data_IF_260467945863
#
_entry.id   IF_260467945863
#
_cell.length_a   1.000
_cell.length_b   1.000
_cell.length_c   1.000
_cell.angle_alpha   90.00
_cell.angle_beta   90.00
_cell.angle_gamma   90.00
#
_symmetry.space_group_name_H-M   'P 1'
#
loop_
_entity.id
_entity.type
_entity.pdbx_description
1 polymer ?
#
# COMPACT_ATOMS: atom_id res chain seq x y z
N UNK A 1 -77.45 -18.41 -29.62
CA UNK A 1 -76.27 -17.93 -29.50
C UNK A 1 -75.74 -16.88 -28.92
N UNK A 2 -74.66 -17.06 -27.76
CA UNK A 2 -74.07 -15.64 -27.06
C UNK A 2 -73.32 -14.75 -27.86
N UNK A 3 -74.06 -13.67 -27.93
CA UNK A 3 -73.69 -12.17 -28.49
C UNK A 3 -72.04 -12.06 -28.02
N UNK A 4 -71.33 -12.03 -28.81
CA UNK A 4 -69.95 -11.38 -28.57
C UNK A 4 -69.82 -10.05 -28.34
N UNK A 5 -68.62 -9.58 -27.31
CA UNK A 5 -68.15 -8.85 -27.28
C UNK A 5 -68.25 -7.99 -28.49
N UNK A 6 -67.81 -7.86 -29.79
CA UNK A 6 -67.88 -7.30 -31.30
C UNK A 6 -69.28 -6.99 -31.58
N UNK A 7 -69.95 -7.83 -31.40
CA UNK A 7 -71.51 -7.77 -31.90
C UNK A 7 -72.26 -6.79 -31.23
N UNK A 8 -71.74 -6.55 -29.61
CA UNK A 8 -72.55 -5.86 -29.44
C UNK A 8 -72.09 -4.17 -29.39
N UNK A 9 -70.73 -3.84 -30.15
CA UNK A 9 -70.25 -3.08 -30.17
C UNK A 9 -70.73 -2.01 -31.60
N UNK A 10 -70.58 -3.16 -32.05
CA UNK A 10 -70.86 -3.49 -33.92
C UNK A 10 -72.24 -3.12 -34.07
N UNK A 11 -73.22 -3.65 -33.27
CA UNK A 11 -74.71 -3.02 -33.24
C UNK A 11 -75.02 -1.64 -32.79
N UNK A 12 -74.15 -1.55 -31.83
CA UNK A 12 -74.31 0.11 -31.51
C UNK A 12 -74.02 1.31 -31.83
N UNK A 13 -72.60 1.03 -32.80
CA UNK A 13 -72.17 1.77 -33.73
C UNK A 13 -72.59 2.07 -34.80
N UNK A 14 -73.68 0.72 -35.42
CA UNK A 14 -74.87 0.39 -36.50
C UNK A 14 -76.19 1.56 -36.12
N UNK A 15 -76.34 1.80 -35.09
CA UNK A 15 -77.42 2.56 -34.53
C UNK A 15 -76.91 4.05 -34.69
N UNK A 16 -75.94 4.47 -34.58
CA UNK A 16 -75.58 5.74 -34.87
C UNK A 16 -75.11 6.02 -36.03
N UNK A 17 -75.20 5.21 -37.36
CA UNK A 17 -74.91 5.53 -38.36
C UNK A 17 -75.81 6.14 -38.91
N UNK A 18 -75.84 7.16 -40.12
CA UNK A 18 -76.93 7.36 -41.43
C UNK A 18 -77.30 6.27 -42.21
N UNK A 19 -79.15 6.10 -41.90
CA UNK A 19 -79.76 5.21 -42.06
C UNK A 19 -79.43 4.97 -43.73
N UNK A 20 -79.29 5.80 -45.04
CA UNK A 20 -78.49 4.99 -45.87
C UNK A 20 -77.44 4.50 -45.69
N UNK A 21 -76.48 4.17 -44.57
CA UNK A 21 -75.21 3.68 -44.54
C UNK A 21 -75.14 1.97 -44.10
N UNK A 22 -76.58 2.23 -43.28
CA UNK A 22 -76.87 0.71 -42.15
C UNK A 22 -76.51 -0.29 -43.21
N UNK A 23 -77.21 -1.00 -44.00
CA UNK A 23 -77.63 -2.27 -45.31
C UNK A 23 -76.38 -2.49 -45.34
N UNK A 24 -75.14 -1.22 -45.76
CA UNK A 24 -74.15 -1.40 -46.68
C UNK A 24 -72.99 -1.93 -45.19
N UNK A 25 -72.99 -1.25 -44.50
CA UNK A 25 -72.43 -1.75 -43.11
C UNK A 25 -72.91 -3.40 -42.36
N UNK A 26 -73.91 -3.33 -42.47
CA UNK A 26 -74.71 -4.82 -41.74
C UNK A 26 -73.99 -5.99 -42.83
N UNK A 27 -74.17 -5.49 -44.24
CA UNK A 27 -73.81 -6.68 -44.73
C UNK A 27 -72.00 -6.77 -44.83
N UNK A 28 -71.33 -5.94 -44.06
CA UNK A 28 -69.88 -5.97 -44.31
C UNK A 28 -69.17 -6.59 -42.64
N UNK A 29 -70.56 -6.64 -41.61
CA UNK A 29 -69.90 -6.75 -40.53
C UNK A 29 -69.12 -8.26 -40.21
N UNK A 30 -69.35 -9.46 -40.73
CA UNK A 30 -68.59 -10.49 -41.27
C UNK A 30 -67.54 -10.33 -41.25
N UNK A 31 -66.51 -9.95 -42.24
CA UNK A 31 -66.07 -9.66 -42.82
C UNK A 31 -64.91 -8.29 -41.92
N UNK A 32 -65.53 -7.27 -41.34
CA UNK A 32 -65.21 -6.47 -40.08
C UNK A 32 -64.78 -7.18 -38.64
N UNK A 33 -65.78 -8.30 -38.52
CA UNK A 33 -65.24 -9.32 -37.30
C UNK A 33 -64.01 -10.21 -37.68
N UNK A 34 -64.02 -11.17 -38.95
CA UNK A 34 -63.10 -11.50 -38.85
C UNK A 34 -61.51 -10.36 -39.44
N UNK A 35 -62.14 -9.84 -40.14
CA UNK A 35 -60.45 -8.68 -39.83
C UNK A 35 -60.14 -7.91 -38.59
N UNK A 36 -60.58 -8.12 -37.52
CA UNK A 36 -60.83 -7.40 -36.18
C UNK A 36 -60.00 -8.96 -35.43
N UNK A 37 -60.56 -10.02 -35.61
CA UNK A 37 -60.03 -11.29 -34.64
C UNK A 37 -58.67 -11.65 -35.72
N UNK A 38 -58.54 -11.23 -36.87
CA UNK A 38 -57.02 -11.22 -37.36
C UNK A 38 -56.01 -10.55 -36.81
N UNK A 39 -56.10 -9.24 -36.64
CA UNK A 39 -55.44 -8.12 -36.22
C UNK A 39 -55.50 -8.03 -34.58
N UNK A 40 -56.26 -8.56 -33.93
CA UNK A 40 -56.09 -9.31 -32.42
C UNK A 40 -54.94 -10.47 -32.22
N UNK A 41 -55.28 -11.67 -33.34
CA UNK A 41 -54.34 -12.09 -33.25
C UNK A 41 -53.04 -11.88 -33.74
N UNK A 42 -52.93 -11.39 -34.16
CA UNK A 42 -51.97 -10.33 -34.92
C UNK A 42 -50.83 -9.80 -33.60
N UNK A 43 -51.58 -9.20 -33.22
CA UNK A 43 -51.19 -8.35 -31.69
C UNK A 43 -51.01 -8.97 -30.21
N UNK A 44 -51.52 -10.10 -30.18
CA UNK A 44 -51.61 -10.91 -29.22
C UNK A 44 -50.19 -11.97 -29.48
N UNK A 45 -49.83 -12.11 -30.55
CA UNK A 45 -48.59 -12.70 -31.06
C UNK A 45 -47.30 -12.19 -30.85
N UNK A 46 -46.82 -11.10 -31.70
CA UNK A 46 -46.21 -9.91 -31.24
C UNK A 46 -45.84 -9.56 -29.69
N UNK A 47 -47.28 -9.49 -29.00
CA UNK A 47 -47.12 -8.93 -27.45
C UNK A 47 -46.39 -10.40 -26.54
N UNK A 48 -46.58 -11.48 -27.18
CA UNK A 48 -45.98 -12.84 -27.06
C UNK A 48 -44.48 -12.76 -27.33
N UNK A 49 -44.41 -12.37 -28.51
CA UNK A 49 -42.63 -11.95 -28.90
C UNK A 49 -42.10 -11.45 -28.44
N UNK A 50 -42.63 -10.45 -28.14
CA UNK A 50 -41.75 -9.16 -26.92
C UNK A 50 -41.65 -10.07 -25.90
N UNK A 51 -42.27 -10.53 -24.97
CA UNK A 51 -42.63 -11.10 -23.76
C UNK A 51 -41.46 -11.79 -23.93
N UNK A 52 -41.46 -13.12 -24.44
CA UNK A 52 -40.60 -13.93 -24.83
C UNK A 52 -39.00 -13.36 -24.93
N UNK A 53 -38.15 -12.28 -25.68
CA UNK A 53 -37.78 -11.95 -25.63
C UNK A 53 -37.09 -11.15 -24.44
N UNK A 54 -37.97 -10.44 -23.90
CA UNK A 54 -38.19 -9.26 -23.21
C UNK A 54 -37.11 -11.00 -21.15
N UNK A 55 -37.67 -11.58 -21.38
CA UNK A 55 -37.75 -12.65 -20.63
C UNK A 55 -36.57 -13.59 -20.52
N UNK A 56 -36.04 -13.42 -22.34
CA UNK A 56 -34.49 -14.21 -22.64
C UNK A 56 -33.43 -13.25 -22.41
N UNK A 57 -33.59 -11.86 -22.07
CA UNK A 57 -32.36 -10.81 -22.22
C UNK A 57 -32.83 -10.98 -20.74
N UNK A 58 -33.81 -10.88 -20.03
CA UNK A 58 -33.25 -10.82 -18.03
C UNK A 58 -32.45 -12.19 -17.79
N UNK A 59 -32.94 -13.51 -17.70
CA UNK A 59 -32.75 -14.69 -17.89
C UNK A 59 -30.92 -14.44 -18.01
N UNK A 60 -31.05 -14.17 -19.37
CA UNK A 60 -29.31 -14.19 -19.96
C UNK A 60 -28.40 -13.11 -18.88
N UNK A 61 -29.23 -12.26 -18.89
CA UNK A 61 -28.04 -10.78 -17.96
C UNK A 61 -27.90 -11.31 -16.26
N UNK A 62 -28.79 -12.27 -15.96
CA UNK A 62 -28.71 -12.42 -14.93
C UNK A 62 -28.10 -13.70 -14.42
N UNK A 63 -27.93 -14.73 -15.61
CA UNK A 63 -26.85 -15.83 -15.43
C UNK A 63 -25.68 -15.46 -15.80
N UNK A 64 -25.28 -14.38 -17.03
CA UNK A 64 -23.58 -13.34 -17.04
C UNK A 64 -23.67 -13.41 -15.85
N UNK A 65 -24.36 -12.84 -15.17
CA UNK A 65 -23.99 -11.77 -13.58
C UNK A 65 -23.58 -13.14 -12.79
N UNK A 66 -24.31 -13.61 -12.66
CA UNK A 66 -24.31 -14.71 -12.01
C UNK A 66 -22.82 -15.94 -12.03
N UNK A 67 -22.51 -15.93 -13.70
CA UNK A 67 -21.26 -16.20 -13.94
C UNK A 67 -19.72 -15.15 -13.29
N UNK A 68 -20.01 -14.35 -13.52
CA UNK A 68 -18.96 -13.20 -13.50
C UNK A 68 -18.27 -13.30 -12.14
N UNK A 69 -19.84 -13.51 -10.94
CA UNK A 69 -19.49 -13.57 -9.60
C UNK A 69 -18.98 -14.88 -8.88
N UNK A 70 -19.19 -16.25 -9.71
CA UNK A 70 -18.95 -17.09 -9.28
C UNK A 70 -17.50 -17.64 -9.28
N UNK A 71 -16.99 -18.63 -8.36
CA UNK A 71 -15.34 -19.29 -8.94
C UNK A 71 -15.97 -19.53 -10.43
N UNK A 72 -14.61 -19.11 -10.99
CA UNK A 72 -14.37 -19.68 -12.24
C UNK A 72 -13.86 -21.05 -12.46
N UNK A 73 -13.25 -21.80 -11.02
CA UNK A 73 -13.06 -23.28 -11.37
C UNK A 73 -14.78 -23.86 -10.49
N UNK A 74 -15.46 -23.04 -10.92
CA UNK A 74 -16.68 -24.34 -10.45
C UNK A 74 -17.50 -24.80 -11.58
N UNK A 75 -17.03 -25.10 -12.07
CA UNK A 75 -17.22 -26.50 -13.28
C UNK A 75 -18.90 -26.31 -13.58
N UNK A 76 -19.39 -26.76 -12.45
CA UNK A 76 -20.76 -27.04 -11.97
C UNK A 76 -21.57 -25.84 -12.24
N UNK A 77 -21.77 -24.94 -11.58
CA UNK A 77 -22.42 -23.81 -11.66
C UNK A 77 -22.01 -22.99 -12.67
N UNK A 78 -21.42 -22.90 -13.49
CA UNK A 78 -21.55 -22.88 -14.85
C UNK A 78 -22.02 -23.46 -15.85
N UNK A 79 -21.68 -24.88 -16.17
CA UNK A 79 -22.66 -25.42 -17.19
C UNK A 79 -24.09 -25.45 -16.25
N UNK A 80 -24.68 -25.63 -15.22
CA UNK A 80 -25.98 -25.20 -15.17
C UNK A 80 -26.22 -24.05 -15.18
N UNK A 81 -25.90 -22.50 -14.89
CA UNK A 81 -26.03 -21.33 -15.88
C UNK A 81 -25.80 -21.04 -17.27
N UNK A 82 -25.19 -21.92 -18.16
CA UNK A 82 -24.97 -22.49 -19.76
C UNK A 82 -26.39 -23.28 -19.95
N UNK A 83 -26.61 -24.43 -18.89
CA UNK A 83 -27.66 -24.79 -19.20
C UNK A 83 -29.27 -24.41 -19.35
N UNK A 84 -29.45 -22.94 -18.12
CA UNK A 84 -30.65 -23.02 -17.93
C UNK A 84 -30.57 -21.86 -19.19
N UNK A 85 -30.04 -21.28 -19.85
CA UNK A 85 -29.89 -20.12 -20.91
C UNK A 85 -30.13 -21.06 -22.12
N UNK A 86 -29.97 -22.19 -22.16
CA UNK A 86 -30.21 -23.37 -23.73
C UNK A 86 -31.19 -23.89 -23.48
N UNK A 87 -32.07 -23.96 -22.13
CA UNK A 87 -33.11 -24.87 -22.08
C UNK A 87 -34.31 -23.50 -22.34
N UNK A 88 -33.97 -22.25 -22.01
CA UNK A 88 -34.78 -20.85 -22.42
C UNK A 88 -35.02 -20.31 -24.01
N UNK A 89 -33.91 -20.96 -24.54
CA UNK A 89 -33.38 -20.63 -26.33
C UNK A 89 -34.47 -21.89 -26.79
N UNK A 90 -34.39 -22.84 -26.05
CA UNK A 90 -34.99 -24.15 -26.88
C UNK A 90 -36.87 -23.93 -26.79
N UNK A 91 -37.25 -23.87 -25.37
CA UNK A 91 -38.42 -23.61 -25.57
C UNK A 91 -39.00 -22.22 -26.04
N UNK A 92 -38.04 -21.46 -27.24
CA UNK A 92 -38.54 -19.95 -28.25
C UNK A 92 -39.18 -20.43 -29.16
N UNK A 93 -39.77 -19.99 -30.24
CA UNK A 93 -40.38 -20.17 -31.41
C UNK A 93 -39.77 -20.04 -32.34
N UNK A 94 -38.23 -19.86 -32.20
CA UNK A 94 -37.31 -19.56 -33.73
C UNK A 94 -37.44 -20.19 -34.56
N UNK A 95 -37.18 -20.15 -35.92
CA UNK A 95 -36.71 -20.67 -36.57
C UNK A 95 -35.41 -21.91 -36.66
N UNK A 96 -35.25 -22.90 -37.48
CA UNK A 96 -34.24 -24.09 -36.64
C UNK A 96 -32.89 -23.33 -37.09
N UNK A 97 -32.51 -22.32 -37.58
CA UNK A 97 -31.45 -21.62 -38.16
C UNK A 97 -30.88 -20.65 -37.53
N UNK A 98 -32.00 -19.70 -36.85
CA UNK A 98 -31.92 -18.52 -35.89
C UNK A 98 -31.68 -19.44 -34.91
N UNK A 99 -31.88 -20.14 -34.05
CA UNK A 99 -31.98 -21.00 -32.83
C UNK A 99 -30.28 -21.17 -32.94
N UNK A 100 -29.90 -22.08 -33.73
CA UNK A 100 -28.53 -22.67 -34.18
C UNK A 100 -27.66 -21.14 -33.31
N UNK A 101 -28.10 -20.42 -34.10
CA UNK A 101 -27.06 -18.73 -33.99
C UNK A 101 -27.84 -18.51 -32.45
N UNK A 102 -28.39 -18.24 -32.25
CA UNK A 102 -28.11 -17.99 -30.53
C UNK A 102 -28.15 -18.97 -29.67
N UNK A 103 -28.14 -19.94 -29.65
CA UNK A 103 -27.30 -20.99 -29.24
C UNK A 103 -25.74 -20.95 -29.13
N UNK A 104 -25.34 -20.58 -30.43
CA UNK A 104 -23.68 -20.18 -30.40
C UNK A 104 -23.36 -19.47 -29.34
N UNK A 105 -24.31 -18.47 -30.03
CA UNK A 105 -24.04 -16.87 -29.34
C UNK A 105 -24.01 -16.84 -27.74
N UNK A 106 -24.73 -17.86 -26.96
CA UNK A 106 -25.08 -17.76 -26.06
C UNK A 106 -23.80 -18.80 -25.43
N UNK A 107 -23.26 -19.57 -25.88
CA UNK A 107 -22.15 -20.33 -25.31
C UNK A 107 -21.06 -19.45 -25.73
N UNK A 108 -20.92 -18.64 -26.19
CA UNK A 108 -19.82 -17.91 -26.59
C UNK A 108 -19.84 -16.90 -25.91
N UNK A 109 -21.08 -16.19 -25.22
CA UNK A 109 -20.91 -15.02 -24.29
C UNK A 109 -20.45 -15.77 -22.65
N UNK A 110 -21.50 -17.23 -22.80
CA UNK A 110 -20.81 -18.05 -21.23
C UNK A 110 -19.52 -17.81 -20.84
N UNK A 111 -18.59 -18.34 -21.95
CA UNK A 111 -16.88 -18.79 -22.17
C UNK A 111 -16.36 -17.58 -21.71
N UNK A 112 -17.64 -16.03 -22.47
CA UNK A 112 -16.39 -15.21 -22.64
C UNK A 112 -16.57 -14.20 -20.92
N UNK A 113 -17.72 -14.44 -20.33
CA UNK A 113 -18.01 -14.19 -18.80
C UNK A 113 -17.03 -15.03 -17.97
N UNK A 114 -17.07 -16.20 -17.89
CA UNK A 114 -16.18 -16.96 -16.95
C UNK A 114 -14.66 -17.19 -17.45
N UNK A 115 -14.27 -16.24 -18.59
CA UNK A 115 -12.84 -15.84 -18.33
C UNK A 115 -12.41 -14.77 -18.13
N UNK A 116 -13.49 -13.43 -18.26
CA UNK A 116 -13.91 -12.57 -17.34
C UNK A 116 -13.54 -12.78 -15.85
N UNK A 117 -14.52 -13.24 -15.53
CA UNK A 117 -13.99 -14.12 -14.17
C UNK A 117 -12.83 -14.51 -13.97
N UNK A 118 -12.28 -15.20 -14.65
CA UNK A 118 -11.19 -15.93 -14.17
C UNK A 118 -9.72 -14.51 -14.50
N UNK A 119 -9.99 -13.84 -15.31
CA UNK A 119 -8.78 -12.37 -15.29
C UNK A 119 -8.83 -11.24 -14.01
N UNK A 120 -9.90 -11.28 -13.67
CA UNK A 120 -10.39 -10.83 -12.51
C UNK A 120 -9.39 -11.24 -11.21
N UNK A 121 -9.94 -12.85 -11.24
CA UNK A 121 -9.13 -13.44 -9.87
C UNK A 121 -7.66 -13.80 -10.07
N UNK A 122 -7.51 -14.29 -11.37
CA UNK A 122 -5.80 -15.15 -11.72
C UNK A 122 -5.24 -14.72 -12.90
N UNK A 123 -4.96 -12.91 -13.51
CA UNK A 123 -4.98 -12.86 -14.68
C UNK A 123 -3.64 -13.84 -15.68
N UNK A 124 -2.98 -13.85 -14.88
CA UNK A 124 -1.66 -14.91 -15.13
C UNK A 124 -1.95 -16.28 -15.58
N UNK A 125 -2.76 -17.08 -14.51
CA UNK A 125 -4.29 -18.23 -15.47
C UNK A 125 -4.35 -18.32 -16.72
N UNK A 126 -5.16 -16.72 -16.72
CA UNK A 126 -6.26 -16.90 -17.81
C UNK A 126 -5.12 -16.22 -19.34
N UNK A 127 -3.96 -15.91 -18.63
CA UNK A 127 -3.08 -15.12 -19.77
C UNK A 127 -2.13 -16.63 -20.61
N UNK A 128 -1.80 -17.77 -19.37
CA UNK A 128 -1.56 -18.95 -20.20
C UNK A 128 -2.90 -19.87 -20.91
N UNK A 129 -3.85 -19.77 -20.32
CA UNK A 129 -4.60 -20.61 -20.91
C UNK A 129 -4.72 -20.09 -22.31
N UNK A 130 -5.82 -18.60 -22.43
CA UNK A 130 -5.60 -18.29 -23.78
C UNK A 130 -4.50 -18.19 -24.60
N UNK A 131 -3.02 -18.73 -24.36
CA UNK A 131 -2.04 -18.47 -24.94
C UNK A 131 -2.02 -19.49 -25.48
N UNK A 132 -2.32 -21.14 -24.36
CA UNK A 132 -1.74 -22.21 -25.32
C UNK A 132 -3.21 -22.42 -26.19
N UNK A 133 -4.13 -22.01 -26.54
CA UNK A 133 -4.94 -22.12 -27.94
C UNK A 133 -5.51 -23.36 -27.32
N UNK A 134 -6.98 -23.64 -28.11
CA UNK A 134 -7.38 -25.12 -28.04
C UNK A 134 -6.77 -26.20 -28.54
N UNK A 135 -6.11 -27.00 -27.75
CA UNK A 135 -5.34 -28.10 -27.98
C UNK A 135 -6.05 -29.19 -28.53
N UNK A 136 -6.18 -28.98 -29.65
CA UNK A 136 -6.32 -30.56 -30.43
C UNK A 136 -5.63 -31.65 -30.38
N UNK A 137 -5.55 -31.82 -28.81
CA UNK A 137 -4.63 -33.57 -28.23
C UNK A 137 -5.80 -34.49 -27.87
N UNK A 138 -5.83 -35.46 -28.25
CA UNK A 138 -6.63 -36.72 -27.82
C UNK A 138 -7.53 -36.69 -26.78
N UNK A 139 -8.92 -37.54 -27.10
CA UNK A 139 -9.97 -37.82 -25.94
C UNK A 139 -9.54 -38.66 -25.08
N UNK A 140 -8.77 -38.38 -23.56
CA UNK A 140 -8.66 -39.11 -23.08
C UNK A 140 -9.12 -37.73 -21.67
N UNK A 141 -10.14 -38.02 -21.24
CA UNK A 141 -11.04 -37.50 -19.87
C UNK A 141 -10.51 -35.93 -19.71
N UNK A 142 -11.49 -35.48 -19.93
CA UNK A 142 -12.16 -34.04 -20.58
C UNK A 142 -11.50 -32.97 -19.10
N UNK A 143 -10.71 -32.14 -19.12
CA UNK A 143 -10.61 -30.88 -18.36
C UNK A 143 -11.48 -30.09 -18.85
N UNK A 144 -13.10 -29.42 -18.22
CA UNK A 144 -14.07 -28.36 -19.26
C UNK A 144 -13.43 -26.92 -19.36
N UNK A 145 -11.80 -27.52 -19.11
CA UNK A 145 -11.70 -25.47 -19.43
C UNK A 145 -11.51 -25.27 -20.78
N UNK A 146 -11.41 -26.82 -21.60
CA UNK A 146 -10.78 -26.74 -22.93
C UNK A 146 -12.28 -26.64 -24.06
N UNK A 147 -13.41 -26.82 -23.24
CA UNK A 147 -14.73 -26.69 -23.98
C UNK A 147 -15.31 -25.24 -24.08
N UNK A 148 -15.01 -24.81 -22.82
CA UNK A 148 -14.99 -22.97 -23.00
C UNK A 148 -14.22 -22.16 -24.15
N UNK A 149 -13.30 -22.86 -24.23
CA UNK A 149 -12.11 -21.96 -25.13
C UNK A 149 -12.49 -22.13 -26.48
N UNK A 150 -13.46 -23.20 -26.86
CA UNK A 150 -14.00 -23.75 -28.17
C UNK A 150 -14.96 -22.77 -28.38
N UNK A 151 -16.04 -22.62 -27.49
CA UNK A 151 -16.98 -21.29 -27.76
C UNK A 151 -16.33 -20.00 -28.30
N UNK A 152 -15.09 -20.03 -28.21
CA UNK A 152 -14.85 -18.69 -28.64
C UNK A 152 -13.95 -18.18 -29.69
N UNK A 153 -14.78 -17.13 -30.45
CA UNK A 153 -14.23 -16.30 -31.48
C UNK A 153 -12.60 -16.41 -31.46
N UNK A 154 -11.76 -16.39 -32.43
CA UNK A 154 -10.68 -15.79 -32.69
C UNK A 154 -10.15 -14.32 -31.82
N UNK A 155 -11.38 -13.49 -32.60
CA UNK A 155 -11.13 -11.93 -31.87
C UNK A 155 -11.40 -11.70 -30.57
N UNK A 156 -12.39 -12.64 -29.77
CA UNK A 156 -12.32 -12.52 -28.27
C UNK A 156 -11.57 -13.30 -27.67
N UNK A 157 -10.78 -14.36 -28.15
CA UNK A 157 -9.37 -14.76 -27.73
C UNK A 157 -8.16 -13.99 -27.47
N UNK A 158 -7.91 -13.06 -28.56
CA UNK A 158 -7.19 -11.91 -28.91
C UNK A 158 -7.22 -10.78 -27.74
N UNK A 159 -8.61 -10.47 -27.78
CA UNK A 159 -9.57 -9.64 -26.52
C UNK A 159 -9.09 -9.78 -25.07
N UNK A 160 -9.37 -10.83 -24.83
CA UNK A 160 -9.01 -11.21 -23.56
C UNK A 160 -8.02 -11.59 -22.78
N UNK A 161 -7.29 -12.29 -24.34
CA UNK A 161 -5.45 -12.51 -23.99
C UNK A 161 -5.05 -11.07 -23.50
N UNK A 162 -5.22 -9.75 -24.17
CA UNK A 162 -5.16 -8.76 -23.99
C UNK A 162 -5.39 -8.13 -22.57
N UNK A 163 -6.58 -7.88 -22.36
CA UNK A 163 -7.04 -7.89 -20.91
C UNK A 163 -6.52 -8.50 -20.06
N UNK A 164 -6.14 -9.88 -20.33
CA UNK A 164 -5.48 -10.84 -19.18
C UNK A 164 -3.85 -10.08 -18.55
N UNK A 165 -3.13 -9.74 -19.79
CA UNK A 165 -1.74 -9.02 -19.88
C UNK A 165 -1.95 -8.04 -19.48
N UNK A 166 -2.93 -7.08 -19.32
CA UNK A 166 -2.81 -5.76 -18.58
C UNK A 166 -3.21 -5.66 -17.43
N UNK A 167 -3.61 -7.15 -17.07
CA UNK A 167 -4.36 -7.15 -15.73
C UNK A 167 -3.17 -7.85 -14.61
N UNK A 168 -2.65 -8.56 -15.47
CA UNK A 168 -1.12 -9.28 -14.87
C UNK A 168 -0.30 -8.51 -14.74
N UNK A 169 0.12 -7.27 -15.59
CA UNK A 169 1.39 -6.33 -15.49
C UNK A 169 0.55 -4.89 -14.39
N UNK A 170 -0.92 -5.09 -14.47
CA UNK A 170 -1.25 -4.47 -12.75
C UNK A 170 -0.83 -4.89 -11.60
N UNK A 171 -1.03 -6.15 -11.36
CA UNK A 171 -0.68 -7.02 -10.46
C UNK A 171 1.17 -6.93 -9.90
N UNK A 172 1.66 -7.14 -11.46
CA UNK A 172 3.02 -6.79 -10.88
C UNK A 172 3.65 -5.53 -10.41
N UNK A 173 2.87 -5.18 -10.83
CA UNK A 173 3.77 -3.25 -10.39
C UNK A 173 2.46 -3.10 -9.11
N UNK A 174 1.76 -3.70 -8.54
CA UNK A 174 1.12 -3.62 -6.94
C UNK A 174 1.94 -4.14 -6.63
N UNK A 175 2.31 -5.62 -6.49
CA UNK A 175 3.40 -6.31 -5.75
C UNK A 175 4.51 -6.06 -5.60
N UNK A 176 5.10 -5.19 -6.65
CA UNK A 176 6.55 -4.14 -6.84
C UNK A 176 6.38 -3.19 -5.75
N UNK A 177 5.53 -2.86 -6.04
CA UNK A 177 5.36 -1.49 -4.89
C UNK A 177 5.20 -1.65 -3.68
N UNK A 178 4.72 -2.89 -2.84
CA UNK A 178 4.43 -3.50 -1.90
C UNK A 178 5.64 -4.34 -1.28
N UNK A 179 6.35 -4.88 -2.25
CA UNK A 179 7.74 -5.02 -1.67
C UNK A 179 8.67 -4.08 -1.57
N UNK A 180 8.75 -3.30 -2.32
CA UNK A 180 9.79 -2.17 -2.12
C UNK A 180 9.35 -1.14 -0.71
N UNK A 181 7.89 -1.08 -0.66
CA UNK A 181 7.33 -0.12 0.57
C UNK A 181 7.56 -1.33 2.17
N UNK A 182 7.55 -2.16 2.12
CA UNK A 182 7.83 -3.29 2.95
C UNK A 182 9.26 -3.37 3.17
N UNK A 183 10.18 -3.46 2.40
CA UNK A 183 11.69 -3.63 2.52
C UNK A 183 12.45 -2.20 2.87
N UNK A 184 11.07 -0.91 2.47
CA UNK A 184 11.88 0.42 3.17
C UNK A 184 11.70 0.64 4.53
N UNK A 185 9.99 0.51 4.97
CA UNK A 185 9.37 0.77 6.11
C UNK A 185 9.81 -0.26 7.09
N UNK A 186 9.53 -1.73 7.05
CA UNK A 186 9.08 -2.76 7.48
C UNK A 186 10.09 -3.00 8.93
N UNK A 187 12.09 -3.14 8.46
CA UNK A 187 12.59 -2.63 9.49
C UNK A 187 12.76 -2.18 10.52
N UNK A 188 12.62 -0.53 10.14
CA UNK A 188 12.09 -0.17 11.15
C UNK A 188 11.16 0.49 12.01
N UNK A 189 10.13 0.02 11.41
CA UNK A 189 8.48 -0.22 11.94
C UNK A 189 9.28 -1.61 13.37
N UNK A 190 9.72 -2.79 12.91
CA UNK A 190 9.76 -3.73 13.95
C UNK A 190 10.79 -3.04 14.70
N UNK A 191 12.63 -2.39 13.91
CA UNK A 191 13.16 -1.86 15.00
C UNK A 191 12.54 -0.81 16.36
N UNK A 192 11.84 -0.45 15.86
CA UNK A 192 11.04 0.50 17.31
C UNK A 192 9.84 -0.26 18.15
N UNK A 193 8.62 -0.63 17.21
CA UNK A 193 7.96 -0.93 17.61
C UNK A 193 7.29 -2.45 17.69
N UNK A 194 8.52 -3.23 17.28
CA UNK A 194 8.07 -4.50 17.28
C UNK A 194 7.41 -5.29 16.70
N UNK A 195 6.71 -4.88 15.71
CA UNK A 195 5.79 -5.41 14.37
C UNK A 195 5.90 -4.34 13.33
N UNK A 196 5.00 -4.94 12.44
CA UNK A 196 4.76 -4.00 11.32
C UNK A 196 3.40 -3.84 10.65
N UNK A 197 2.39 -2.95 11.00
CA UNK A 197 1.10 -3.43 10.52
C UNK A 197 0.51 -3.70 8.87
N UNK A 198 1.29 -3.73 7.98
CA UNK A 198 1.15 -4.43 6.70
C UNK A 198 1.26 -5.69 6.59
N UNK A 199 0.50 -6.63 5.50
CA UNK A 199 1.20 -7.45 5.05
C UNK A 199 2.71 -7.81 4.74
N UNK A 200 3.34 -8.72 5.34
CA UNK A 200 4.92 -8.87 4.98
C UNK A 200 5.01 -9.47 3.67
N UNK A 201 5.74 -8.98 2.71
CA UNK A 201 5.58 -9.71 1.39
C UNK A 201 6.44 -11.26 1.78
N UNK A 202 5.48 -12.48 0.84
CA UNK A 202 6.20 -13.98 0.89
C UNK A 202 7.77 -14.28 -0.23
N UNK A 203 8.28 -15.37 0.14
CA UNK A 203 8.73 -16.10 -0.85
C UNK A 203 8.40 -16.00 -2.46
N UNK A 204 6.90 -16.28 -2.36
CA UNK A 204 6.09 -16.78 -3.62
C UNK A 204 5.65 -14.90 -4.41
N UNK A 205 5.64 -13.92 -3.77
CA UNK A 205 5.66 -12.50 -4.28
C UNK A 205 6.69 -12.30 -4.91
N UNK A 206 8.23 -11.99 -4.19
CA UNK A 206 9.40 -12.05 -4.99
C UNK A 206 9.58 -12.95 -5.89
N UNK A 207 9.31 -14.29 -5.71
CA UNK A 207 9.46 -15.36 -7.12
C UNK A 207 8.63 -15.17 -8.05
N UNK A 208 7.42 -14.18 -8.06
CA UNK A 208 6.26 -13.95 -8.63
C UNK A 208 6.97 -12.97 -9.53
N UNK A 209 7.41 -11.91 -8.82
CA UNK A 209 8.05 -10.78 -9.67
C UNK A 209 9.67 -11.19 -10.61
N UNK A 210 10.45 -11.10 -9.45
CA UNK A 210 11.70 -11.57 -10.33
C UNK A 210 12.06 -12.89 -10.94
N UNK A 211 11.51 -13.76 -10.84
CA UNK A 211 11.34 -15.29 -10.62
C UNK A 211 11.99 -16.48 -9.95
N UNK A 212 11.84 -17.64 -10.11
CA UNK A 212 12.04 -18.77 -8.56
C UNK A 212 13.54 -18.15 -8.19
N UNK A 213 14.35 -17.90 -9.00
CA UNK A 213 16.01 -17.65 -8.71
C UNK A 213 16.21 -16.63 -7.88
N UNK A 214 16.18 -15.02 -8.87
CA UNK A 214 16.38 -13.89 -8.28
C UNK A 214 15.11 -13.40 -7.29
N UNK A 215 14.34 -13.76 -7.11
CA UNK A 215 12.78 -13.71 -6.32
C UNK A 215 13.99 -13.96 -4.73
N UNK A 216 14.27 -15.24 -4.78
CA UNK A 216 15.11 -15.95 -3.95
C UNK A 216 15.75 -15.36 -3.15
N UNK A 217 16.93 -15.14 -4.25
CA UNK A 217 18.15 -13.95 -3.54
C UNK A 217 17.54 -12.60 -3.10
N UNK A 218 16.19 -11.79 -3.63
CA UNK A 218 15.96 -10.59 -2.94
C UNK A 218 15.24 -11.10 -1.72
N UNK A 219 14.58 -12.06 -1.63
CA UNK A 219 13.75 -12.49 -0.27
C UNK A 219 14.62 -12.86 0.87
N UNK A 220 15.72 -12.88 0.74
CA UNK A 220 17.02 -13.45 1.71
C UNK A 220 17.78 -12.29 1.67
N UNK A 221 17.65 -11.26 1.18
CA UNK A 221 18.17 -9.55 1.62
C UNK A 221 17.31 -8.93 2.06
N UNK A 222 15.73 -9.16 1.95
CA UNK A 222 14.86 -8.34 2.97
C UNK A 222 14.37 -9.06 3.67
N UNK A 223 14.52 -10.61 4.11
CA UNK A 223 14.52 -11.24 5.49
C UNK A 223 15.90 -11.13 6.33
N UNK A 224 17.22 -10.78 5.55
CA UNK A 224 18.12 -9.85 6.45
C UNK A 224 17.77 -8.77 6.91
N UNK A 225 17.31 -8.10 6.60
CA UNK A 225 16.86 -6.53 7.07
C UNK A 225 15.45 -6.48 8.13
N UNK A 226 14.88 -7.60 7.72
CA UNK A 226 14.04 -7.94 8.81
C UNK A 226 14.42 -8.12 10.25
N UNK A 227 15.06 -9.30 9.74
CA UNK A 227 16.22 -9.60 11.02
C UNK A 227 17.01 -8.61 11.68
N UNK A 228 17.80 -7.56 11.11
CA UNK A 228 18.20 -6.35 11.48
C UNK A 228 17.51 -5.98 12.84
N UNK A 229 16.13 -5.56 11.89
CA UNK A 229 14.88 -4.84 12.45
C UNK A 229 14.33 -5.56 13.97
N UNK A 230 14.43 -6.70 14.39
CA UNK A 230 13.97 -7.71 15.01
C UNK A 230 15.33 -7.04 16.03
N UNK A 231 16.62 -7.62 16.17
CA UNK A 231 17.73 -7.80 16.48
C UNK A 231 17.61 -6.41 16.98
N UNK A 232 17.92 -5.41 16.21
CA UNK A 232 17.17 -3.88 17.14
C UNK A 232 16.61 -3.41 17.82
N UNK A 233 15.10 -4.02 17.83
CA UNK A 233 14.03 -3.66 19.07
C UNK A 233 14.77 -4.55 20.51
N UNK A 234 15.46 -6.13 19.82
CA UNK A 234 15.70 -6.89 21.63
C UNK A 234 16.78 -6.01 22.12
N UNK A 235 17.75 -5.06 21.06
CA UNK A 235 18.88 -4.01 21.38
C UNK A 235 18.30 -2.63 22.30
N UNK A 236 17.29 -2.70 22.15
CA UNK A 236 16.85 -1.14 22.48
C UNK A 236 16.82 -0.86 23.68
N UNK A 237 16.28 -1.37 24.79
CA UNK A 237 17.28 -1.76 25.76
C UNK A 237 17.90 -2.11 27.21
N UNK A 238 19.05 -2.86 25.98
CA UNK A 238 19.95 -3.23 26.20
C UNK A 238 21.37 -2.24 26.58
N UNK A 239 21.95 -2.13 27.66
CA UNK A 239 22.89 -1.06 27.60
C UNK A 239 24.06 -1.51 26.79
N UNK A 240 24.86 -0.11 26.63
CA UNK A 240 25.44 -0.04 25.32
C UNK A 240 26.97 -1.07 25.57
N UNK A 241 27.52 -1.45 26.84
CA UNK A 241 28.59 -2.57 27.46
C UNK A 241 28.01 -4.13 26.84
N UNK A 242 26.72 -4.42 26.68
CA UNK A 242 25.86 -5.82 26.87
C UNK A 242 25.90 -5.77 25.07
N UNK A 243 25.57 -4.49 24.74
CA UNK A 243 25.82 -4.67 23.13
C UNK A 243 27.63 -5.19 22.52
N UNK A 244 28.19 -4.40 22.85
CA UNK A 244 29.81 -4.47 22.53
C UNK A 244 29.78 -5.94 22.92
N UNK A 245 29.98 -6.74 24.40
CA UNK A 245 29.72 -7.77 24.68
C UNK A 245 29.01 -9.04 23.65
N UNK A 246 27.78 -8.50 22.79
CA UNK A 246 26.97 -9.41 22.35
C UNK A 246 27.63 -9.69 20.97
N UNK A 247 28.07 -8.27 20.87
CA UNK A 247 28.87 -8.39 19.07
C UNK A 247 30.36 -9.30 19.42
N UNK A 248 31.07 -8.94 20.08
CA UNK A 248 32.48 -10.15 20.39
C UNK A 248 31.94 -10.93 20.44
N UNK A 249 30.59 -11.67 21.28
CA UNK A 249 30.82 -12.94 21.33
C UNK A 249 30.39 -13.61 20.00
N UNK A 250 29.43 -12.68 19.31
CA UNK A 250 29.08 -13.06 17.89
C UNK A 250 30.10 -13.33 16.77
N UNK A 251 31.07 -12.33 17.10
CA UNK A 251 32.51 -11.98 15.96
C UNK A 251 32.87 -13.79 15.82
N UNK A 252 32.91 -13.95 14.32
CA UNK A 252 33.25 -14.95 13.27
C UNK A 252 34.23 -15.51 13.40
N UNK A 253 34.89 -16.74 14.04
CA UNK A 253 36.57 -16.71 14.31
C UNK A 253 37.08 -17.60 12.85
N UNK A 254 38.16 -17.62 12.80
CA UNK A 254 39.07 -18.44 11.58
C UNK A 254 38.21 -19.65 10.73
N UNK A 255 37.42 -19.59 9.48
CA UNK A 255 37.13 -20.41 8.96
C UNK A 255 35.91 -20.84 9.64
N UNK A 256 34.76 -19.78 10.22
CA UNK A 256 33.81 -19.89 10.48
C UNK A 256 32.59 -19.71 8.73
N UNK A 257 32.23 -20.35 8.72
CA UNK A 257 31.10 -20.92 7.92
C UNK A 257 30.47 -19.29 7.49
N UNK A 258 29.88 -19.17 6.21
CA UNK A 258 29.10 -18.48 5.57
C UNK A 258 27.73 -17.52 6.38
N UNK A 259 26.77 -18.97 7.16
CA UNK A 259 25.91 -19.11 7.93
C UNK A 259 26.42 -17.77 8.98
N UNK A 260 27.38 -18.35 9.79
CA UNK A 260 27.54 -17.75 10.85
C UNK A 260 28.32 -16.02 10.96
N UNK A 261 28.99 -16.22 9.32
CA UNK A 261 29.26 -14.32 8.50
C UNK A 261 27.86 -13.80 8.87
N UNK A 262 27.07 -14.44 7.98
CA UNK A 262 25.54 -13.67 7.94
C UNK A 262 25.34 -13.59 9.30
N UNK A 263 25.00 -14.16 10.41
CA UNK A 263 24.62 -13.98 12.28
C UNK A 263 24.95 -12.65 11.87
N UNK A 264 26.81 -12.73 11.99
CA UNK A 264 27.22 -11.64 12.58
C UNK A 264 26.99 -10.15 12.23
N UNK A 265 26.64 -10.67 10.76
CA UNK A 265 27.06 -9.09 9.95
C UNK A 265 25.41 -8.54 10.67
N UNK A 266 23.67 -9.43 10.73
CA UNK A 266 22.95 -8.92 11.20
C UNK A 266 22.82 -8.21 12.43
N UNK A 267 23.51 -9.02 13.49
CA UNK A 267 23.99 -8.39 14.57
C UNK A 267 24.74 -7.19 14.82
N UNK A 268 25.27 -7.29 14.12
CA UNK A 268 26.38 -6.09 13.85
C UNK A 268 25.77 -4.57 13.53
N UNK A 269 24.69 -5.15 12.67
CA UNK A 269 23.45 -3.86 11.87
C UNK A 269 22.77 -3.32 12.73
N UNK A 270 22.40 -4.45 13.40
CA UNK A 270 21.54 -4.07 14.72
C UNK A 270 21.92 -3.16 16.02
N UNK A 271 23.03 -3.16 15.91
CA UNK A 271 23.82 -2.69 17.15
C UNK A 271 24.12 -1.32 16.58
N UNK A 272 24.78 -1.69 15.42
CA UNK A 272 25.22 0.16 14.51
C UNK A 272 24.32 0.87 14.47
N UNK A 273 22.40 0.12 14.37
CA UNK A 273 21.60 1.09 14.41
C UNK A 273 20.91 1.88 15.87
N UNK A 274 21.26 0.72 16.70
CA UNK A 274 20.79 0.73 17.78
C UNK A 274 21.52 2.36 18.91
N UNK A 275 23.16 1.96 18.25
CA UNK A 275 23.94 3.35 19.07
C UNK A 275 24.43 4.35 18.22
N UNK A 276 23.54 4.46 17.17
CA UNK A 276 23.76 4.96 16.09
C UNK A 276 22.35 5.96 16.91
N UNK A 277 21.02 5.42 16.99
CA UNK A 277 20.10 6.37 17.58
C UNK A 277 20.26 6.91 19.01
N UNK A 278 21.31 6.26 19.32
CA UNK A 278 21.59 6.74 20.85
C UNK A 278 22.64 8.12 21.06
N UNK A 279 23.26 8.19 19.89
CA UNK A 279 24.39 9.10 19.64
C UNK A 279 23.50 10.31 19.04
N UNK A 280 22.65 9.96 17.66
CA UNK A 280 22.14 11.28 17.42
C UNK A 280 20.97 11.85 18.37
N UNK A 281 20.26 11.46 19.36
CA UNK A 281 19.18 12.26 20.36
C UNK A 281 19.12 10.94 21.28
N UNK A 282 20.36 11.40 21.94
CA UNK A 282 20.10 10.34 23.33
C UNK A 282 19.09 10.45 24.21
N UNK A 283 18.69 11.86 24.19
CA UNK A 283 17.03 12.15 25.11
C UNK A 283 16.00 11.81 24.60
N UNK A 284 15.87 12.08 23.46
CA UNK A 284 14.94 11.50 22.67
C UNK A 284 14.92 9.90 22.66
N UNK A 285 15.86 9.08 22.52
CA UNK A 285 15.95 7.85 22.27
C UNK A 285 15.10 7.21 23.90
N UNK A 286 16.08 8.07 24.76
CA UNK A 286 15.12 7.42 26.16
C UNK A 286 13.34 7.46 26.40
N UNK A 287 13.21 8.50 25.78
CA UNK A 287 12.10 9.06 25.76
C UNK A 287 11.12 8.17 24.85
N UNK A 288 11.64 7.87 23.78
CA UNK A 288 10.84 6.69 22.95
C UNK A 288 10.64 5.10 23.97
N UNK A 289 11.81 4.96 23.89
CA UNK A 289 12.16 3.50 24.87
C UNK A 289 11.42 3.35 26.15
N UNK A 290 11.65 4.29 27.30
CA UNK A 290 11.31 3.88 28.47
C UNK A 290 9.89 4.84 28.73
N UNK A 291 8.76 4.13 28.94
CA UNK A 291 7.34 4.99 29.11
C UNK A 291 7.53 6.20 30.42
N UNK A 292 7.90 5.90 31.08
CA UNK A 292 7.76 6.67 32.05
C UNK A 292 9.27 8.09 31.93
N UNK A 293 9.84 8.06 31.11
CA UNK A 293 10.37 9.09 30.18
C UNK A 293 9.75 10.04 29.31
N UNK A 294 8.73 9.54 28.66
CA UNK A 294 7.61 9.85 28.26
C UNK A 294 6.66 10.77 28.31
N UNK A 295 6.34 10.42 29.87
CA UNK A 295 5.25 10.51 30.57
C UNK A 295 6.02 11.66 31.62
N UNK A 296 6.95 12.26 31.77
CA UNK A 296 7.59 12.98 32.40
C UNK A 296 7.72 14.50 31.44
N UNK A 297 8.09 13.75 30.42
CA UNK A 297 8.12 15.06 29.14
C UNK A 297 6.67 15.19 28.86
N UNK A 298 5.69 14.63 28.72
CA UNK A 298 4.29 15.09 28.60
C UNK A 298 3.78 15.65 29.57
N UNK A 299 4.18 15.48 31.00
CA UNK A 299 3.82 16.29 32.23
C UNK A 299 3.98 17.75 31.89
N UNK A 300 5.54 17.95 31.56
CA UNK A 300 6.08 19.26 30.76
C UNK A 300 5.33 20.34 29.73
N UNK A 301 5.10 19.68 28.88
CA UNK A 301 3.99 19.99 28.01
C UNK A 301 2.89 20.47 28.55
N UNK A 302 2.21 19.63 29.04
CA UNK A 302 0.86 20.10 29.86
C UNK A 302 0.97 20.92 30.97
N UNK A 303 1.99 20.93 31.74
CA UNK A 303 1.97 22.31 32.60
C UNK A 303 2.20 24.00 31.64
N UNK A 304 3.01 23.42 30.69
CA UNK A 304 2.76 24.88 29.70
C UNK A 304 1.76 25.61 29.22
N UNK A 305 0.80 24.57 28.76
CA UNK A 305 -0.75 24.77 28.41
C UNK A 305 -1.57 25.35 29.64
N UNK A 306 -0.97 25.25 31.06
CA UNK A 306 -1.48 25.76 32.19
C UNK A 306 -1.23 26.77 33.07
N UNK A 307 0.10 26.81 32.85
CA UNK A 307 0.63 27.45 34.11
C UNK A 307 1.39 28.49 32.67
N UNK A 308 1.07 30.20 33.10
CA UNK A 308 1.89 30.80 31.97
C UNK A 308 3.44 31.07 32.41
N UNK A 309 4.49 29.82 32.66
CA UNK A 309 5.36 29.96 32.82
C UNK A 309 6.01 28.28 33.55
N UNK A 310 6.89 28.02 32.68
CA UNK A 310 7.00 26.52 32.67
C UNK A 310 6.97 25.90 34.26
N UNK A 311 6.46 24.86 34.50
CA UNK A 311 6.29 24.47 35.81
C UNK A 311 8.54 23.99 35.97
N UNK A 312 9.42 24.67 36.68
CA UNK A 312 10.48 24.32 37.05
C UNK A 312 10.66 22.63 37.50
N UNK A 313 9.83 22.38 38.32
CA UNK A 313 9.57 21.14 39.31
C UNK A 313 9.59 19.68 38.26
N UNK A 314 8.16 20.16 37.05
CA UNK A 314 8.05 19.50 35.83
C UNK A 314 9.50 18.94 35.35
N UNK A 315 10.10 20.74 34.76
CA UNK A 315 11.13 20.34 34.08
C UNK A 315 12.78 19.66 35.14
N UNK A 316 12.63 19.96 36.56
CA UNK A 316 13.45 18.79 37.18
C UNK A 316 13.49 17.53 36.97
N UNK A 317 12.25 16.58 37.11
CA UNK A 317 11.70 15.48 37.00
C UNK A 317 12.15 15.18 35.31
N UNK A 318 11.77 15.68 34.72
CA UNK A 318 12.19 14.88 33.32
C UNK A 318 13.25 15.08 32.97
N UNK A 319 14.20 16.08 33.93
CA UNK A 319 15.98 15.72 33.37
C UNK A 319 16.21 14.66 34.10
N UNK A 320 15.84 14.72 35.54
CA UNK A 320 16.53 13.37 36.59
C UNK A 320 16.76 12.28 35.37
N UNK A 321 14.83 12.02 35.10
CA UNK A 321 14.45 10.28 34.66
C UNK A 321 15.34 9.88 33.27
N UNK A 322 15.33 11.11 32.87
CA UNK A 322 15.72 10.70 31.06
C UNK A 322 16.96 10.74 31.45
N UNK A 323 18.12 11.50 32.09
CA UNK A 323 19.32 11.36 32.48
C UNK A 323 19.98 10.15 32.90
N UNK A 324 19.02 9.36 33.96
CA UNK A 324 18.97 8.38 34.51
C UNK A 324 18.76 7.52 33.78
N UNK A 325 18.03 7.14 32.87
CA UNK A 325 17.29 6.23 31.87
C UNK A 325 18.60 6.41 30.72
N UNK A 326 19.63 7.26 30.51
CA UNK A 326 20.40 7.42 29.63
C UNK A 326 21.45 6.99 29.79
N UNK A 327 21.96 7.14 31.33
CA UNK A 327 23.00 6.60 32.36
C UNK A 327 23.12 4.66 32.28
N UNK A 328 21.83 4.06 32.75
CA UNK A 328 21.42 3.04 32.60
C UNK A 328 21.52 1.98 31.22
N UNK A 329 21.23 2.91 30.31
CA UNK A 329 21.80 2.54 29.13
C UNK A 329 23.05 2.78 28.35
N UNK A 330 24.09 3.02 29.60
CA UNK A 330 25.58 3.23 29.09
C UNK A 330 25.69 4.50 28.39
N UNK A 331 24.97 5.86 28.18
CA UNK A 331 25.38 6.35 27.19
C UNK A 331 26.31 7.11 27.73
N UNK A 332 27.54 7.77 27.11
CA UNK A 332 28.64 8.50 27.84
C UNK A 332 28.13 9.77 27.87
N UNK A 333 27.73 10.84 27.21
CA UNK A 333 27.35 11.91 26.58
C UNK A 333 26.23 12.44 27.05
N UNK A 334 25.09 11.80 28.41
CA UNK A 334 23.71 12.35 28.51
C UNK A 334 23.42 13.92 27.91
N UNK A 335 22.40 14.03 27.49
CA UNK A 335 21.83 14.80 27.04
C UNK A 335 20.53 15.40 27.86
N UNK A 336 20.44 16.90 28.38
CA UNK A 336 19.23 16.78 29.16
C UNK A 336 17.54 17.18 28.08
N UNK A 337 17.65 17.71 27.15
CA UNK A 337 17.14 17.72 26.42
C UNK A 337 16.29 17.10 24.81
N UNK A 338 15.03 16.13 24.86
CA UNK A 338 15.01 15.53 23.40
C UNK A 338 15.09 16.62 22.54
N UNK A 339 15.63 16.43 21.31
CA UNK A 339 16.31 17.19 20.48
C UNK A 339 14.59 18.04 20.01
N UNK A 340 13.24 17.55 19.98
CA UNK A 340 11.84 17.57 19.44
C UNK A 340 11.82 18.39 20.32
N UNK A 341 11.91 18.64 21.95
CA UNK A 341 11.87 19.71 22.85
C UNK A 341 12.51 20.86 22.92
N UNK A 342 13.96 20.40 22.80
CA UNK A 342 14.71 21.77 22.51
C UNK A 342 14.49 22.81 21.30
N UNK A 343 14.05 22.08 19.94
CA UNK A 343 12.90 22.28 18.82
C UNK A 343 11.88 23.40 19.27
N UNK A 344 10.92 22.50 20.16
CA UNK A 344 9.78 23.25 20.14
C UNK A 344 9.91 24.56 21.39
N UNK A 345 10.71 24.52 22.44
CA UNK A 345 11.60 25.38 23.24
C UNK A 345 11.53 26.66 21.93
N UNK A 346 12.54 26.44 21.31
CA UNK A 346 13.17 27.88 20.64
C UNK A 346 11.97 28.12 19.77
N UNK A 347 10.97 27.10 18.95
CA UNK A 347 10.05 27.37 17.70
C UNK A 347 8.99 28.83 18.57
N UNK A 348 9.07 27.89 20.07
CA UNK A 348 8.16 28.93 21.29
C UNK A 348 8.81 30.09 21.00
N UNK A 349 9.94 30.34 21.76
CA UNK A 349 10.79 32.06 22.06
C UNK A 349 10.39 32.61 20.83
N UNK A 350 10.52 32.02 19.94
CA UNK A 350 10.77 32.91 19.05
C UNK A 350 9.65 33.52 18.47
N UNK A 351 8.69 33.13 18.66
CA UNK A 351 7.15 33.43 17.96
C UNK A 351 6.82 34.84 18.92
N UNK A 352 6.23 35.87 18.08
CA UNK A 352 6.16 36.95 17.78
C UNK A 352 4.50 37.24 19.06
N UNK A 353 3.76 36.21 18.90
CA UNK A 353 2.50 36.30 19.35
C UNK A 353 2.87 35.62 20.99
N UNK A 354 3.84 35.09 21.61
CA UNK A 354 3.97 35.29 23.20
C UNK A 354 4.53 36.24 23.48
N UNK A 355 3.79 36.38 24.80
CA UNK A 355 4.51 37.35 25.75
C UNK A 355 5.97 37.31 25.96
N UNK A 356 6.54 38.28 26.15
CA UNK A 356 8.34 38.66 26.86
C UNK A 356 8.57 37.93 28.16
N UNK A 357 7.38 38.15 29.06
CA UNK A 357 6.71 37.69 30.29
C UNK A 357 6.72 35.60 30.15
N UNK A 358 5.95 36.01 29.24
CA UNK A 358 5.80 34.07 29.16
C UNK A 358 7.28 33.55 28.79
N UNK A 359 8.26 34.35 27.73
CA UNK A 359 8.90 33.28 27.58
C UNK A 359 10.57 33.21 28.41
N UNK A 360 10.50 34.85 29.13
CA UNK A 360 11.28 34.48 29.97
C UNK A 360 10.59 33.75 31.56
N UNK A 361 9.73 33.27 31.73
CA UNK A 361 8.82 32.49 32.12
C UNK A 361 9.78 30.56 31.82
N UNK A 362 9.29 30.81 30.81
CA UNK A 362 9.93 29.44 30.04
C UNK A 362 11.80 29.39 30.69
N UNK A 363 12.43 30.19 30.17
CA UNK A 363 13.34 30.36 30.55
C UNK A 363 14.02 30.43 31.91
N UNK A 364 13.53 30.68 32.86
CA UNK A 364 13.42 30.68 34.21
C UNK A 364 13.38 29.56 34.47
N UNK A 365 12.36 28.68 33.92
CA UNK A 365 11.87 27.12 34.54
C UNK A 365 12.98 26.29 34.25
N UNK A 366 13.11 26.25 32.96
CA UNK A 366 14.79 25.63 32.40
C UNK A 366 15.94 26.15 33.48
N UNK A 367 16.03 27.22 34.18
CA UNK A 367 17.21 27.55 34.46
C UNK A 367 16.87 27.26 36.52
N UNK A 368 15.97 27.27 36.32
CA UNK A 368 15.61 26.93 38.32
C UNK A 368 15.20 25.43 38.01
N UNK A 369 15.06 24.56 37.36
CA UNK A 369 15.12 23.36 37.45
C UNK A 369 16.84 22.01 37.91
N UNK A 370 17.32 23.19 38.60
CA UNK A 370 18.84 23.36 39.06
C UNK A 370 19.69 22.03 38.90
N UNK A 371 19.94 22.16 37.92
CA UNK A 371 21.18 21.22 36.78
C UNK A 371 22.51 21.87 37.36
N UNK A 372 23.52 20.46 37.43
CA UNK A 372 24.87 21.11 37.88
C UNK A 372 25.15 21.72 36.66
N UNK A 373 26.87 22.42 36.83
CA UNK A 373 27.06 23.33 36.15
C UNK A 373 27.25 22.63 34.68
N UNK A 374 27.81 21.16 34.53
CA UNK A 374 27.83 20.57 33.36
C UNK A 374 26.76 20.28 32.29
N UNK A 375 25.66 20.13 33.31
CA UNK A 375 24.47 19.62 32.35
C UNK A 375 23.82 20.93 31.59
N UNK A 376 24.05 22.01 32.38
CA UNK A 376 23.93 23.45 32.29
C UNK A 376 23.99 23.50 31.20
N UNK A 377 25.67 23.46 30.75
CA UNK A 377 26.56 23.93 29.29
C UNK A 377 26.10 23.21 28.70
N UNK A 378 25.44 22.04 28.58
CA UNK A 378 25.20 20.86 27.49
C UNK A 378 23.52 21.68 27.19
N UNK A 379 22.84 21.84 28.15
CA UNK A 379 21.52 22.43 27.79
C UNK A 379 21.43 23.66 26.82
N UNK A 380 22.47 24.59 27.59
CA UNK A 380 22.64 25.84 26.55
C UNK A 380 23.56 25.22 25.64
N UNK A 381 24.40 24.96 24.98
CA UNK A 381 24.75 24.03 23.77
C UNK A 381 23.76 23.76 23.20
N UNK A 382 22.92 22.59 23.38
CA UNK A 382 21.22 22.31 22.78
C UNK A 382 20.30 23.40 21.99
N UNK A 383 20.28 24.20 23.50
CA UNK A 383 19.40 25.11 22.39
C UNK A 383 20.13 26.38 21.37
N UNK A 384 20.99 26.42 21.32
CA UNK A 384 22.27 27.30 20.07
C UNK A 384 21.93 26.77 19.17
N UNK A 385 21.63 24.81 19.01
CA UNK A 385 22.55 23.84 18.26
C UNK A 385 20.97 24.15 17.52
N UNK A 386 19.94 24.21 18.12
CA UNK A 386 18.58 24.33 17.67
C UNK A 386 17.58 25.78 17.36
N UNK A 387 19.04 26.53 17.23
CA UNK A 387 18.76 27.84 16.71
C UNK A 387 18.38 29.19 17.58
N UNK A 388 18.68 28.64 18.86
CA UNK A 388 18.62 30.28 19.53
C UNK A 388 19.12 31.51 19.02
N UNK A 389 20.45 31.28 18.54
CA UNK A 389 21.27 32.06 18.63
C UNK A 389 21.29 32.57 16.87
N UNK A 390 20.30 32.13 16.49
CA UNK A 390 20.52 32.14 14.76
C UNK A 390 19.58 33.70 14.71
N UNK A 391 20.35 34.81 14.04
CA UNK A 391 18.88 35.68 13.51
C UNK A 391 18.16 35.04 12.76
N UNK A 392 16.78 35.94 12.83
CA UNK A 392 15.71 35.95 12.00
C UNK A 392 16.04 35.92 10.37
N UNK A 393 15.69 35.00 9.53
CA UNK A 393 16.48 34.86 8.09
C UNK A 393 15.45 36.69 7.74
N UNK A 394 16.27 37.01 7.06
CA UNK A 394 15.59 38.45 5.94
C UNK A 394 14.39 37.88 5.45
N UNK A 395 13.53 38.48 5.41
CA UNK A 395 12.20 38.30 3.85
C UNK A 395 12.85 38.13 2.78
N UNK A 396 11.79 36.81 2.28
CA UNK A 396 12.46 36.20 0.97
C UNK A 396 11.94 36.87 -0.31
N UNK A 397 12.00 38.56 -0.24
CA UNK A 397 11.18 39.00 -1.49
C UNK A 397 12.32 39.72 -2.42
N UNK A 398 13.53 39.42 -1.93
CA UNK A 398 14.84 40.40 -2.71
C UNK A 398 15.23 38.31 -3.59
N UNK A 399 15.19 37.55 -3.82
CA UNK A 399 15.86 36.44 -4.05
C UNK A 399 14.90 35.96 -5.23
N UNK A 400 13.86 36.53 -6.04
CA UNK A 400 13.19 35.81 -7.03
C UNK A 400 14.10 36.66 -8.34
N UNK A 401 15.40 35.96 -8.32
CA UNK A 401 16.09 36.58 -10.22
C UNK A 401 16.82 35.54 -10.47
N UNK A 402 17.33 34.10 -10.01
CA UNK A 402 17.63 32.99 -11.08
C UNK A 402 16.81 31.46 -10.92
N UNK A 403 16.58 31.30 -12.05
CA UNK A 403 15.25 30.37 -11.62
C UNK A 403 15.64 28.72 -11.69
N UNK A 404 14.79 28.03 -10.72
CA UNK A 404 14.82 26.38 -10.34
C UNK A 404 13.79 25.80 -10.24
N UNK A 405 12.56 25.56 -10.96
CA UNK A 405 11.34 24.98 -10.70
C UNK A 405 11.64 23.89 -9.42
N UNK A 406 11.51 24.36 -8.43
CA UNK A 406 10.62 23.12 -6.95
C UNK A 406 9.82 22.17 -7.61
N UNK A 407 9.86 21.35 -7.52
CA UNK A 407 9.33 19.77 -7.56
C UNK A 407 7.95 20.32 -6.61
N UNK A 408 6.97 20.00 -6.48
CA UNK A 408 5.64 20.14 -5.99
C UNK A 408 5.64 18.66 -4.92
N UNK A 409 6.27 18.67 -3.56
CA UNK A 409 5.98 17.82 -2.52
C UNK A 409 5.25 18.21 -1.81
N UNK A 410 3.91 17.55 -1.36
CA UNK A 410 2.78 17.08 -0.92
C UNK A 410 3.18 17.45 0.87
N UNK A 411 2.62 18.84 1.12
CA UNK A 411 3.04 19.31 2.66
C UNK A 411 2.07 18.59 3.72
N UNK A 412 2.08 17.23 4.15
CA UNK A 412 1.70 16.38 5.44
C UNK A 412 1.86 17.40 6.30
N UNK A 413 1.43 17.99 7.13
CA UNK A 413 1.93 19.13 8.29
C UNK A 413 2.27 18.14 9.72
N UNK A 414 3.43 17.47 9.54
CA UNK A 414 3.57 16.90 11.13
C UNK A 414 5.05 17.19 10.57
N UNK A 415 6.29 17.73 11.53
CA UNK A 415 7.66 17.58 11.55
C UNK A 415 7.79 16.46 11.83
N UNK A 416 8.44 15.62 10.99
CA UNK A 416 9.02 14.23 11.02
C UNK A 416 10.12 14.18 11.93
N UNK A 417 10.18 13.40 12.68
CA UNK A 417 11.19 13.15 14.29
C UNK A 417 12.74 12.72 13.32
N UNK A 418 13.28 12.96 14.63
CA UNK A 418 14.69 12.86 14.15
C UNK A 418 14.79 10.98 13.53
N UNK A 419 14.18 10.33 14.46
CA UNK A 419 13.99 8.92 13.61
C UNK A 419 13.03 8.35 12.60
N UNK A 420 12.07 9.21 12.04
CA UNK A 420 11.57 8.78 10.41
C UNK A 420 12.58 9.51 9.66
N UNK A 421 13.68 10.86 9.94
CA UNK A 421 14.42 10.96 8.69
C UNK A 421 15.74 10.07 9.09
N UNK A 422 15.87 9.67 10.52
CA UNK A 422 17.36 8.54 10.20
C UNK A 422 16.84 7.12 10.11
N UNK A 423 15.60 6.97 10.19
CA UNK A 423 15.17 5.82 9.38
C UNK A 423 15.14 6.05 7.79
N UNK A 424 14.92 6.73 7.27
CA UNK A 424 15.05 7.05 5.59
C UNK A 424 16.58 7.15 5.49
N UNK A 425 17.35 7.27 6.16
CA UNK A 425 18.62 7.40 5.61
C UNK A 425 19.30 6.21 6.18
N UNK A 426 18.91 4.99 6.97
CA UNK A 426 18.55 3.89 7.32
C UNK A 426 18.71 3.00 6.30
N UNK A 427 17.49 3.11 5.28
CA UNK A 427 16.93 2.28 4.30
C UNK A 427 17.88 2.31 3.50
N UNK A 428 18.57 3.52 3.01
CA UNK A 428 19.28 3.67 1.88
C UNK A 428 20.59 3.29 2.66
N UNK A 429 21.09 3.21 3.69
CA UNK A 429 22.52 2.91 4.28
C UNK A 429 22.61 1.37 4.25
N UNK A 430 21.36 0.58 4.57
CA UNK A 430 21.94 -0.86 4.65
C UNK A 430 21.72 -1.47 2.90
N UNK A 431 20.43 -0.08 2.14
CA UNK A 431 21.26 -1.10 1.01
C UNK A 431 22.28 -1.01 0.19
N UNK A 432 23.33 0.26 0.59
CA UNK A 432 24.21 0.83 -0.30
C UNK A 432 25.52 -0.33 0.74
N UNK A 433 25.32 -0.30 2.12
CA UNK A 433 26.20 -1.12 3.04
C UNK A 433 26.31 -2.33 2.88
N UNK A 434 25.33 -3.18 2.34
CA UNK A 434 24.64 -4.68 1.94
C UNK A 434 25.73 -4.97 0.51
N UNK A 435 25.72 -3.92 -0.43
CA UNK A 435 26.21 -4.20 -1.73
C UNK A 435 27.26 -4.03 -1.53
N UNK A 436 28.03 -3.16 -0.69
CA UNK A 436 29.65 -2.59 0.05
C UNK A 436 30.23 -4.05 0.42
N UNK A 437 29.51 -5.04 1.39
CA UNK A 437 29.76 -5.74 2.02
C UNK A 437 29.75 -7.28 0.99
N UNK A 438 28.77 -6.97 -0.05
CA UNK A 438 28.40 -7.99 -0.88
C UNK A 438 29.39 -8.20 -2.20
N UNK A 439 30.42 -6.95 -2.53
CA UNK A 439 31.42 -6.52 -3.82
C UNK A 439 32.77 -6.85 -3.61
N UNK A 440 33.34 -6.88 -2.55
CA UNK A 440 34.64 -6.72 -2.30
C UNK A 440 35.05 -8.19 -2.06
N UNK A 441 36.23 -8.66 -3.23
CA UNK A 441 37.51 -9.55 -2.69
C UNK A 441 38.11 -8.90 -2.06
N UNK A 442 39.13 -8.99 -0.84
CA UNK A 442 40.12 -8.77 -0.11
C UNK A 442 40.49 -7.73 0.51
N UNK A 443 39.76 -6.32 0.40
CA UNK A 443 39.99 -5.26 0.90
C UNK A 443 39.09 -5.01 2.25
N UNK A 444 38.08 -5.83 2.78
CA UNK A 444 37.83 -5.55 4.08
C UNK A 444 38.84 -6.52 5.14
N UNK A 445 40.18 -6.64 4.59
CA UNK A 445 40.83 -7.18 6.02
C UNK A 445 42.14 -5.85 6.52
N UNK A 446 41.50 -4.47 5.63
CA UNK A 446 42.27 -2.96 5.53
C UNK A 446 41.69 -2.69 6.68
N UNK A 447 39.94 -2.49 6.34
CA UNK A 447 39.27 -1.91 7.18
C UNK A 447 39.02 -2.18 8.34
N UNK A 448 38.98 -3.66 8.69
CA UNK A 448 38.75 -4.46 9.94
C UNK A 448 39.84 -4.43 10.48
N UNK A 449 41.20 -4.16 9.67
CA UNK A 449 42.33 -4.07 10.65
C UNK A 449 42.20 -2.19 11.49
N UNK A 450 42.10 -1.28 10.23
CA UNK A 450 41.51 -0.32 11.34
C UNK A 450 40.85 -0.36 12.43
N UNK A 451 39.68 -1.02 12.26
CA UNK A 451 39.21 -1.87 13.01
C UNK A 451 39.10 -2.22 14.46
N UNK A 452 40.10 -3.02 13.87
CA UNK A 452 40.83 -4.23 15.12
C UNK A 452 42.41 -3.54 15.77
N UNK A 453 42.71 -2.06 15.17
CA UNK A 453 43.72 -1.65 16.00
C UNK A 453 43.83 0.05 16.45
N UNK A 454 42.37 0.15 16.22
CA UNK A 454 41.65 1.60 16.88
C UNK A 454 40.01 1.61 16.60
N UNK A 455 39.53 1.03 17.09
CA UNK A 455 37.94 1.07 17.32
C UNK A 455 37.40 2.19 17.45
N UNK A 456 38.13 3.27 18.51
CA UNK A 456 36.99 4.36 18.67
C UNK A 456 37.70 5.55 17.79
N UNK A 457 39.12 5.61 16.38
CA UNK A 457 38.78 6.46 15.53
C UNK A 457 37.85 5.93 14.33
N UNK A 458 37.71 4.93 13.94
CA UNK A 458 36.72 5.00 13.34
C UNK A 458 35.32 5.31 13.24
N UNK A 459 34.88 5.42 14.48
CA UNK A 459 33.34 5.58 14.87
C UNK A 459 33.64 7.30 15.12
N UNK A 460 34.64 7.62 15.30
CA UNK A 460 34.79 9.24 14.97
C UNK A 460 34.76 9.62 13.47
N UNK A 461 34.89 9.01 12.88
CA UNK A 461 35.54 9.73 11.71
C UNK A 461 34.92 9.07 10.19
N UNK A 462 33.25 8.48 11.29
CA UNK A 462 32.20 9.04 10.29
C UNK A 462 31.57 10.32 9.97
N UNK A 463 31.53 10.52 8.64
CA UNK A 463 31.04 11.85 8.36
C UNK A 463 30.03 12.57 9.18
N UNK A 464 30.17 13.24 10.16
CA UNK A 464 29.08 14.66 10.41
C UNK A 464 29.03 15.41 9.03
N UNK A 465 27.76 14.70 8.86
CA UNK A 465 27.29 15.34 7.25
C UNK A 465 27.10 17.12 7.69
N UNK A 466 27.91 17.77 6.71
CA UNK A 466 28.15 18.81 7.14
C UNK A 466 27.06 19.62 6.29
N UNK A 467 26.33 20.13 6.44
CA UNK A 467 25.24 21.15 5.26
C UNK A 467 26.22 21.33 4.13
N UNK A 468 26.20 20.94 2.64
CA UNK A 468 26.93 21.56 1.71
C UNK A 468 26.81 23.05 1.59
N UNK A 469 28.34 23.60 2.00
CA UNK A 469 29.02 24.71 1.39
C UNK A 469 29.62 24.00 0.19
N UNK A 470 28.73 24.60 -1.10
CA UNK A 470 29.86 25.01 -2.58
C UNK A 470 30.90 25.79 -2.40
N UNK A 471 32.01 24.95 -2.83
CA UNK A 471 33.18 25.74 -2.81
C UNK A 471 33.42 25.98 -4.61
N UNK A 472 33.30 26.85 -4.98
CA UNK A 472 33.74 27.15 -6.72
C UNK A 472 34.53 26.95 -6.84
N UNK A 473 35.45 26.61 -8.46
CA UNK A 473 36.57 26.47 -8.39
C UNK A 473 36.79 27.54 -9.40
N UNK A 474 38.13 28.03 -8.99
CA UNK A 474 38.88 29.21 -9.82
C UNK A 474 40.32 28.06 -10.19
N UNK A 475 39.79 28.34 -11.87
CA UNK A 475 41.27 28.99 -12.79
C UNK A 475 41.92 27.76 -13.50
N UNK A 476 41.29 27.56 -14.07
CA UNK A 476 42.42 27.67 -15.37
C UNK A 476 41.53 27.85 -16.96
#
# INVERSE_FOLDING_TARGET
>A
MLKGRFDTLFDNFLKQQPPELRPGLASRKAALREAGSTRMAMQQLQRRSQYEQDQLAAVQTEELENIAKSDPDDTAAFDAARHAGLDLIAKMNLDPQIRLQTEAAWRASTAKARMEALIAQDPGRAAKMLSAGPVTSDRQAGTPSTESLADLSPDNIRQLLRQARAATATQLIGARANIDLASQNAPNAIASTGSYSRPMPSPADFAAIYGVEEGGKHYQDFSRKIEVGRQAFGMRTMPNQAIHAALRDAEPGPGSSQEDQARYQVTAAAALKTLGLRRTDPAGYVREVFPDVDAAWSNVANSNDNQKGGDPEAYRNAFAISIAAQRQLGIESPQPLPTAVAQGIVNTLRKNEISESDKEAILHGLQAAGLDPDTRETLLRQLDEAGLSQPDQVDPITTAATGGRPSLAVNSGRPKSALEQAGEDFGNYLSEGFEALGRAPRGIGQILQDLRDSPWDFLEQLPVTPLAREQSPKGA
#
